data_IF_514481445104
#
_entry.id   IF_514481445104
#
_cell.length_a   1.000
_cell.length_b   1.000
_cell.length_c   1.000
_cell.angle_alpha   90.00
_cell.angle_beta   90.00
_cell.angle_gamma   90.00
#
_symmetry.space_group_name_H-M   'P 1'
#
loop_
_entity.id
_entity.type
_entity.pdbx_description
1 polymer ?
#
# COMPACT_ATOMS: atom_id res chain seq x y z
N UNK A 1 4.76 -4.42 7.77
CA UNK A 1 3.55 -3.48 7.59
C UNK A 1 3.28 -2.20 8.43
N UNK A 2 3.59 -1.31 8.13
CA UNK A 2 3.45 -0.11 8.92
C UNK A 2 2.24 0.33 8.66
N UNK A 3 1.73 1.02 9.87
CA UNK A 3 0.47 1.84 10.38
C UNK A 3 0.95 2.85 10.23
N UNK A 4 0.03 3.45 9.68
CA UNK A 4 0.34 5.27 9.51
C UNK A 4 -0.89 5.91 10.03
N UNK A 5 -0.59 6.88 10.71
CA UNK A 5 -2.01 7.71 11.26
C UNK A 5 -2.18 9.07 10.56
N UNK A 6 -3.36 8.39 9.47
CA UNK A 6 -3.61 9.73 8.59
C UNK A 6 -5.09 10.05 8.70
N UNK A 7 -5.46 11.12 9.65
CA UNK A 7 -6.67 11.84 9.87
C UNK A 7 -7.43 12.04 8.45
N UNK A 8 -8.62 11.40 8.30
CA UNK A 8 -10.06 11.85 7.35
C UNK A 8 -9.56 10.63 6.61
N UNK A 9 -8.78 9.72 6.27
CA UNK A 9 -8.97 8.39 5.46
C UNK A 9 -9.85 7.07 6.36
N UNK A 10 -10.51 6.50 5.43
CA UNK A 10 -10.71 4.90 6.41
C UNK A 10 -9.88 3.94 6.40
N UNK A 11 -9.97 3.52 7.80
CA UNK A 11 -8.71 2.21 8.20
C UNK A 11 -8.97 1.63 6.71
N UNK A 12 -7.66 0.95 6.66
CA UNK A 12 -6.98 -0.18 5.43
C UNK A 12 -7.01 0.86 4.12
N UNK A 13 -7.30 1.64 4.36
CA UNK A 13 -6.68 2.50 2.96
C UNK A 13 -5.45 3.16 2.96
N UNK A 14 -4.86 2.61 1.41
CA UNK A 14 -3.22 2.20 1.02
C UNK A 14 -2.97 4.35 1.09
N UNK A 15 -2.12 4.54 2.11
CA UNK A 15 -1.75 6.24 2.36
C UNK A 15 -0.39 6.34 1.44
N UNK A 16 0.20 5.83 1.40
CA UNK A 16 1.66 6.05 0.85
C UNK A 16 1.91 4.98 1.02
N UNK A 17 2.90 4.72 -0.65
CA UNK A 17 3.95 4.01 -1.09
C UNK A 17 5.58 3.89 -1.50
N UNK A 18 6.28 2.98 -0.12
CA UNK A 18 7.45 3.16 -0.06
C UNK A 18 7.93 2.74 -1.59
N UNK A 19 7.68 1.05 -1.91
CA UNK A 19 8.59 1.33 -3.07
C UNK A 19 7.37 0.31 -3.57
N UNK A 20 7.42 0.66 -5.28
CA UNK A 20 6.98 0.54 -6.42
C UNK A 20 6.43 -1.05 -6.40
N UNK A 21 5.04 -1.34 -7.00
CA UNK A 21 4.51 -3.11 -7.24
C UNK A 21 4.88 -3.56 -8.85
N UNK A 22 5.11 -4.48 -9.77
CA UNK A 22 5.14 -4.93 -10.67
C UNK A 22 3.98 -5.63 -11.02
N UNK A 23 3.28 -5.56 -12.10
CA UNK A 23 2.19 -6.89 -12.18
C UNK A 23 2.60 -7.12 -14.05
N UNK A 24 2.87 -8.56 -14.29
CA UNK A 24 2.64 -8.74 -15.31
C UNK A 24 1.61 -9.47 -15.74
N UNK A 25 0.63 -8.96 -16.76
CA UNK A 25 -0.93 -9.69 -16.97
C UNK A 25 -1.05 -9.68 -15.42
N UNK A 26 -1.78 -10.72 -15.33
CA UNK A 26 -2.70 -11.25 -13.58
C UNK A 26 -1.22 -12.00 -12.77
N UNK A 27 -0.45 -12.09 -13.58
CA UNK A 27 1.18 -12.15 -12.49
C UNK A 27 1.28 -11.08 -11.56
N UNK A 28 1.47 -11.28 -10.22
CA UNK A 28 2.33 -10.09 -9.33
C UNK A 28 3.97 -10.74 -9.67
N UNK A 29 4.52 -9.69 -9.82
CA UNK A 29 6.26 -10.33 -10.38
C UNK A 29 7.07 -9.81 -8.82
N UNK A 30 6.33 -8.88 -8.13
CA UNK A 30 6.83 -7.97 -7.13
C UNK A 30 5.38 -6.98 -6.33
N UNK A 31 5.16 -7.54 -4.99
CA UNK A 31 4.23 -6.83 -4.26
C UNK A 31 4.84 -5.69 -4.32
N UNK A 32 3.83 -4.41 -4.29
CA UNK A 32 4.10 -2.89 -3.20
C UNK A 32 4.41 -2.78 -1.67
N UNK A 33 4.83 -2.00 -1.58
CA UNK A 33 5.50 -1.76 -0.07
C UNK A 33 4.75 -0.65 0.45
N UNK A 34 4.05 -0.78 1.35
CA UNK A 34 2.80 0.24 1.76
C UNK A 34 2.82 0.48 2.35
N UNK A 35 2.33 1.72 3.21
CA UNK A 35 1.94 2.12 4.50
C UNK A 35 -0.02 1.93 4.23
N UNK A 36 -0.58 1.42 4.96
CA UNK A 36 -1.78 1.98 5.26
C UNK A 36 -2.45 2.58 6.43
N UNK A 37 -3.66 3.01 6.45
CA UNK A 37 -4.60 4.11 7.61
C UNK A 37 -4.78 3.16 8.57
N UNK A 38 -4.26 3.43 9.58
CA UNK A 38 -5.03 3.12 10.82
C UNK A 38 -6.76 3.04 10.61
#
# INVERSE_FOLDING_TARGET
MSRAEVEGKAAGTVVVVSKIGYKLHDRVLRPALVGVSK
#
